data_IF_117528901297
#
_entry.id   IF_117528901297
#
_cell.length_a   1.000
_cell.length_b   1.000
_cell.length_c   1.000
_cell.angle_alpha   90.00
_cell.angle_beta   90.00
_cell.angle_gamma   90.00
#
_symmetry.space_group_name_H-M   'P 1'
#
loop_
_entity.id
_entity.type
_entity.pdbx_description
1 polymer ?
#
# COMPACT_ATOMS: atom_id res chain seq x y z
N UNK A 1 -3.96 -8.93 16.87
CA UNK A 1 -3.09 -7.70 16.08
C UNK A 1 -3.03 -8.53 14.17
N UNK A 2 -3.55 -7.08 13.32
CA UNK A 2 -3.14 -7.54 12.00
C UNK A 2 -1.73 -6.86 11.79
N UNK A 3 -0.87 -7.33 10.83
CA UNK A 3 -0.03 -6.83 10.23
C UNK A 3 0.06 -6.78 8.99
N UNK A 4 0.75 -6.08 8.35
CA UNK A 4 1.06 -5.65 6.68
C UNK A 4 2.75 -5.74 6.66
N UNK A 5 3.08 -7.11 5.67
CA UNK A 5 4.44 -7.20 5.17
C UNK A 5 5.16 -6.86 3.67
N UNK A 6 6.15 -6.52 3.63
CA UNK A 6 6.92 -6.62 2.11
C UNK A 6 7.18 -7.58 1.87
N UNK A 7 6.78 -8.04 0.55
CA UNK A 7 7.15 -9.21 -0.35
C UNK A 7 8.88 -9.15 -1.09
N UNK A 8 9.33 -10.13 -1.41
CA UNK A 8 9.95 -10.65 -2.14
C UNK A 8 9.65 -11.27 -3.36
N UNK A 9 8.59 -11.79 -3.48
CA UNK A 9 7.83 -12.28 -4.15
C UNK A 9 8.37 -14.01 -4.50
N UNK A 10 9.57 -14.18 -3.71
CA UNK A 10 10.09 -16.04 -3.09
C UNK A 10 8.54 -16.49 -2.74
N UNK A 11 8.21 -18.20 -3.02
CA UNK A 11 7.34 -18.65 -2.26
C UNK A 11 8.17 -19.20 -1.30
N UNK A 12 9.17 -19.71 -1.19
CA UNK A 12 9.54 -20.04 0.29
C UNK A 12 9.39 -18.91 1.28
N UNK A 13 9.38 -17.29 1.49
CA UNK A 13 8.92 -15.96 1.75
C UNK A 13 7.64 -17.13 2.42
N UNK A 14 6.52 -16.90 1.80
CA UNK A 14 5.05 -16.71 1.16
C UNK A 14 4.87 -17.86 2.26
N UNK A 15 5.19 -19.21 2.40
CA UNK A 15 5.06 -20.50 2.55
C UNK A 15 5.46 -20.12 4.31
N UNK A 16 6.87 -19.77 4.86
CA UNK A 16 7.21 -19.17 6.26
C UNK A 16 5.76 -17.98 6.74
N UNK A 17 5.25 -17.41 5.77
CA UNK A 17 4.40 -16.10 6.44
C UNK A 17 3.00 -17.05 6.55
N UNK A 18 2.33 -18.32 5.90
CA UNK A 18 1.77 -18.75 6.21
C UNK A 18 1.86 -20.08 7.30
N UNK A 19 3.14 -20.37 7.33
CA UNK A 19 3.55 -21.37 8.93
C UNK A 19 3.57 -20.17 9.95
N UNK A 20 3.53 -19.26 10.11
CA UNK A 20 3.93 -18.08 11.06
C UNK A 20 2.31 -17.59 11.80
N UNK A 21 1.57 -17.66 10.44
CA UNK A 21 0.12 -17.47 10.73
C UNK A 21 -0.81 -18.75 10.99
N UNK A 22 -0.48 -19.98 10.77
CA UNK A 22 -0.97 -21.38 11.74
C UNK A 22 -0.31 -21.03 12.38
N UNK A 23 0.56 -20.68 13.45
CA UNK A 23 1.00 -21.35 14.37
C UNK A 23 0.48 -19.99 15.40
N UNK A 24 0.71 -18.64 15.05
CA UNK A 24 -0.01 -17.55 16.05
C UNK A 24 -1.26 -17.24 15.52
N UNK A 25 -2.26 -17.58 16.51
CA UNK A 25 -3.89 -17.44 16.38
C UNK A 25 -3.96 -15.80 16.69
N UNK A 26 -3.37 -15.10 17.70
CA UNK A 26 -4.26 -13.69 18.02
C UNK A 26 -2.86 -12.59 16.90
N UNK A 27 -2.19 -12.92 16.65
CA UNK A 27 -1.35 -11.97 15.67
C UNK A 27 -1.14 -12.80 14.08
N UNK A 28 -1.56 -12.04 13.25
CA UNK A 28 -1.83 -12.64 11.82
C UNK A 28 -0.97 -11.70 10.96
N UNK A 29 -0.16 -11.62 9.67
CA UNK A 29 0.19 -11.44 8.76
C UNK A 29 -1.15 -11.71 7.94
N UNK A 30 -2.13 -10.21 7.49
CA UNK A 30 -3.13 -10.34 6.58
C UNK A 30 -3.05 -9.75 5.68
N UNK A 31 -1.95 -9.06 5.08
CA UNK A 31 -1.45 -8.08 4.00
C UNK A 31 -0.15 -8.82 3.47
N UNK A 32 0.24 -8.88 2.22
CA UNK A 32 1.73 -8.60 1.39
C UNK A 32 1.53 -7.59 0.92
N UNK A 33 2.68 -6.53 0.63
CA UNK A 33 3.27 -5.23 -0.17
C UNK A 33 3.89 -5.27 -1.27
N UNK A 34 3.94 -4.89 -2.12
CA UNK A 34 5.47 -4.83 -3.11
C UNK A 34 5.18 -4.03 -4.22
N UNK A 35 5.82 -4.18 -5.27
CA UNK A 35 6.15 -3.33 -6.39
C UNK A 35 6.60 -3.90 -7.81
N UNK A 36 6.12 -4.26 -9.16
CA UNK A 36 7.12 -4.38 -9.66
C UNK A 36 7.94 -3.37 -10.18
N UNK A 37 9.33 -3.99 -11.06
CA UNK A 37 10.17 -3.08 -11.31
C UNK A 37 9.48 -2.89 -13.12
N UNK A 38 9.29 -3.45 -13.45
CA UNK A 38 8.52 -2.99 -14.50
C UNK A 38 7.42 -3.26 -15.08
N UNK A 39 6.39 -2.54 -14.96
CA UNK A 39 5.09 -2.94 -15.52
C UNK A 39 4.52 -2.26 -16.67
N UNK A 40 3.37 -2.87 -17.22
CA UNK A 40 2.85 -2.24 -18.61
C UNK A 40 2.66 -0.53 -18.78
N UNK A 41 2.36 -0.20 -17.47
CA UNK A 41 2.09 0.99 -16.93
C UNK A 41 2.98 1.96 -16.75
N UNK A 42 4.36 1.13 -16.39
CA UNK A 42 5.58 2.46 -15.21
C UNK A 42 4.84 2.75 -14.15
N UNK A 43 3.98 2.22 -12.98
CA UNK A 43 3.52 3.11 -12.43
C UNK A 43 4.81 3.28 -11.36
N UNK A 44 4.71 4.14 -10.71
CA UNK A 44 6.55 4.71 -10.25
C UNK A 44 5.82 3.88 -8.49
N UNK A 45 7.12 3.83 -8.07
CA UNK A 45 7.17 3.49 -6.47
C UNK A 45 8.08 3.86 -6.09
N UNK A 46 8.38 4.82 -4.64
CA UNK A 46 9.44 5.23 -4.17
C UNK A 46 10.32 4.45 -4.03
N UNK A 47 10.56 2.90 -3.80
CA UNK A 47 11.55 1.88 -3.84
C UNK A 47 12.33 1.78 -4.84
N UNK A 48 14.06 1.81 -4.96
CA UNK A 48 14.74 2.48 -6.12
C UNK A 48 15.02 0.79 -6.27
N UNK A 49 15.02 1.37 -7.78
CA UNK A 49 15.14 -0.13 -8.95
C UNK A 49 15.90 -1.31 -8.31
N UNK A 50 17.01 -1.12 -7.51
CA UNK A 50 17.63 -2.38 -7.21
C UNK A 50 17.69 -3.37 -6.25
N UNK A 51 16.24 -2.78 -5.36
CA UNK A 51 15.72 -3.18 -4.59
C UNK A 51 14.42 -3.68 -4.48
N UNK A 52 13.92 -3.77 -6.13
CA UNK A 52 12.87 -4.22 -6.59
C UNK A 52 12.90 -5.68 -7.63
N UNK A 53 12.33 -6.64 -6.83
CA UNK A 53 12.81 -7.92 -7.30
C UNK A 53 12.19 -8.01 -8.84
N UNK A 54 13.51 -8.56 -9.60
CA UNK A 54 13.31 -8.67 -11.48
C UNK A 54 12.63 -9.84 -11.61
N UNK A 55 10.70 -9.51 -11.21
CA UNK A 55 9.46 -10.83 -11.72
C UNK A 55 9.00 -10.15 -12.70
N UNK A 56 8.95 -11.10 -13.96
CA UNK A 56 7.49 -11.26 -14.43
C UNK A 56 6.07 -11.06 -14.41
N UNK A 57 5.29 -10.43 -15.09
CA UNK A 57 4.10 -9.88 -15.05
C UNK A 57 3.40 -11.53 -14.40
N UNK A 58 3.65 -12.44 -15.46
CA UNK A 58 3.07 -13.32 -14.77
C UNK A 58 3.55 -14.03 -13.84
N UNK A 59 4.85 -13.82 -13.29
CA UNK A 59 5.28 -14.64 -11.86
C UNK A 59 4.46 -13.61 -10.71
N UNK A 60 4.31 -12.63 -11.15
CA UNK A 60 3.66 -11.38 -10.27
C UNK A 60 1.99 -11.86 -9.90
N UNK A 61 1.34 -12.32 -11.18
CA UNK A 61 -0.17 -12.67 -10.91
C UNK A 61 -0.02 -13.83 -9.87
N UNK A 62 0.87 -14.79 -10.75
CA UNK A 62 0.41 -16.27 -9.79
C UNK A 62 0.80 -16.11 -8.19
N UNK A 63 1.83 -14.93 -8.19
CA UNK A 63 2.20 -14.68 -7.03
C UNK A 63 1.13 -14.24 -5.85
N UNK A 64 0.19 -13.16 -6.42
CA UNK A 64 -0.96 -12.44 -6.04
C UNK A 64 -1.99 -13.54 -5.59
N UNK A 65 -1.98 -14.21 -6.36
CA UNK A 65 -3.38 -15.60 -6.77
C UNK A 65 -2.84 -16.60 -5.32
N UNK A 66 -1.41 -16.93 -5.01
CA UNK A 66 -1.24 -17.78 -3.65
C UNK A 66 -1.16 -16.72 -2.71
N UNK A 67 -1.64 -15.96 -2.93
CA UNK A 67 -1.56 -14.92 -1.38
C UNK A 67 -3.41 -14.93 -1.13
N UNK A 68 -3.65 -14.93 -2.04
CA UNK A 68 -5.72 -15.16 -1.79
C UNK A 68 -6.10 -16.39 -1.78
N UNK A 69 -5.24 -17.91 -2.06
CA UNK A 69 -5.54 -18.64 -2.24
C UNK A 69 -5.03 -19.29 -0.26
N UNK A 70 -4.37 -18.25 -0.26
CA UNK A 70 -3.77 -18.17 1.73
C UNK A 70 -4.64 -17.32 2.55
N UNK A 71 -5.70 -16.68 1.89
CA UNK A 71 -6.00 -15.58 2.62
C UNK A 71 -5.61 -14.52 3.20
N UNK A 72 -4.61 -13.99 2.33
CA UNK A 72 -4.03 -13.18 2.32
C UNK A 72 -3.88 -11.97 1.05
N UNK A 73 -4.41 -10.57 1.65
CA UNK A 73 -4.78 -9.85 0.55
C UNK A 73 -3.07 -8.76 0.14
N UNK A 74 -3.25 -8.81 -1.04
CA UNK A 74 -1.78 -8.09 -1.83
C UNK A 74 -2.38 -6.40 -2.25
N UNK A 75 -1.60 -5.59 -1.75
CA UNK A 75 -1.51 -4.44 -1.30
C UNK A 75 -0.07 -3.88 -2.65
N UNK A 76 -0.65 -2.96 -3.83
CA UNK A 76 0.76 -2.88 -4.56
C UNK A 76 0.75 -1.15 -4.16
N UNK A 77 1.97 -1.40 -3.91
CA UNK A 77 2.48 0.02 -4.04
C UNK A 77 2.80 0.92 -4.68
N UNK A 78 2.34 2.24 -5.05
CA UNK A 78 2.39 3.09 -6.20
C UNK A 78 3.06 4.15 -5.92
N UNK A 79 3.64 4.29 -4.55
CA UNK A 79 3.59 5.67 -3.83
C UNK A 79 5.10 6.67 -4.20
N UNK A 80 5.32 6.56 -5.08
CA UNK A 80 7.10 7.52 -5.99
C UNK A 80 6.16 8.97 -5.17
N UNK A 81 7.11 9.59 -4.36
CA UNK A 81 7.20 11.25 -4.32
C UNK A 81 6.26 12.10 -5.57
N UNK A 82 6.05 13.19 -5.67
CA UNK A 82 6.01 14.11 -6.21
C UNK A 82 6.84 14.80 -7.55
N UNK A 83 7.89 13.94 -7.41
CA UNK A 83 8.54 13.50 -8.67
C UNK A 83 8.43 12.93 -9.68
N UNK A 84 7.38 12.30 -9.77
CA UNK A 84 7.18 11.98 -10.60
C UNK A 84 5.89 12.30 -11.63
N UNK A 85 5.88 11.86 -13.03
CA UNK A 85 5.25 12.73 -14.13
C UNK A 85 3.82 12.28 -14.18
N UNK A 86 3.37 11.41 -13.05
CA UNK A 86 1.96 10.56 -13.03
C UNK A 86 0.88 11.42 -13.08
N UNK A 87 1.08 12.97 -12.39
CA UNK A 87 0.02 13.67 -12.29
C UNK A 87 -0.17 14.73 -13.85
N UNK A 88 0.86 14.57 -14.73
CA UNK A 88 0.36 14.61 -15.87
C UNK A 88 0.34 13.51 -16.87
N UNK A 89 0.03 12.70 -16.43
CA UNK A 89 -0.20 11.22 -17.79
C UNK A 89 -2.08 11.23 -17.53
N UNK A 90 -2.04 11.08 -19.53
CA UNK A 90 -3.30 10.65 -19.34
C UNK A 90 -4.59 9.87 -19.40
N UNK A 91 -5.46 10.44 -19.24
CA UNK A 91 -6.42 9.57 -18.87
C UNK A 91 -6.45 7.88 -19.41
N UNK A 92 -5.45 7.97 -20.77
CA UNK A 92 -5.51 6.49 -20.98
C UNK A 92 -4.24 5.77 -20.02
N UNK A 93 -3.83 6.78 -19.69
CA UNK A 93 -2.49 6.00 -18.69
C UNK A 93 -3.19 5.40 -17.51
N UNK A 94 -3.94 6.25 -16.49
CA UNK A 94 -5.08 5.84 -15.55
C UNK A 94 -5.71 4.67 -16.04
N UNK A 95 -6.40 4.60 -17.15
CA UNK A 95 -6.94 3.80 -17.36
C UNK A 95 -6.04 2.06 -17.59
N UNK A 96 -5.37 2.02 -18.45
CA UNK A 96 -3.89 0.92 -18.30
C UNK A 96 -3.68 0.65 -17.55
N UNK A 97 -3.19 1.46 -16.11
CA UNK A 97 -3.08 1.13 -15.08
C UNK A 97 -3.96 0.22 -14.26
N UNK A 98 -5.67 1.20 -14.13
CA UNK A 98 -6.27 0.67 -13.79
C UNK A 98 -6.52 -0.77 -14.02
N UNK A 99 -6.41 -1.42 -15.22
CA UNK A 99 -7.03 -2.42 -16.50
C UNK A 99 -5.72 -3.30 -16.01
N UNK A 100 -4.87 -3.54 -15.42
CA UNK A 100 -3.49 -3.75 -14.94
C UNK A 100 -3.66 -4.32 -13.69
N UNK A 101 -4.14 -3.27 -12.76
CA UNK A 101 -4.25 -3.75 -11.22
C UNK A 101 -5.44 -4.71 -11.46
N UNK A 102 -6.35 -4.67 -11.67
CA UNK A 102 -7.60 -5.52 -11.83
C UNK A 102 -7.08 -6.96 -12.51
N UNK A 103 -6.67 -7.01 -13.66
CA UNK A 103 -6.04 -8.22 -14.23
C UNK A 103 -5.39 -9.01 -13.46
N UNK A 104 -4.16 -8.45 -12.26
CA UNK A 104 -3.56 -8.96 -11.34
C UNK A 104 -4.29 -9.05 -9.55
N UNK A 105 -5.69 -8.65 -9.88
CA UNK A 105 -6.61 -8.79 -8.77
C UNK A 105 -6.04 -8.18 -7.41
N UNK A 106 -5.71 -6.46 -7.52
CA UNK A 106 -5.31 -5.95 -6.59
C UNK A 106 -5.69 -5.81 -5.38
N UNK A 107 -6.18 -5.89 -4.28
CA UNK A 107 -6.80 -5.93 -3.13
C UNK A 107 -6.78 -4.35 -2.91
N UNK A 108 -5.40 -3.61 -2.68
CA UNK A 108 -5.43 -2.63 -2.28
C UNK A 108 -4.36 -1.69 -3.17
N UNK A 109 -4.16 -0.40 -3.23
CA UNK A 109 -3.55 0.53 -4.06
C UNK A 109 -2.78 1.65 -3.04
N UNK A 110 -1.31 1.43 -2.94
CA UNK A 110 -0.88 2.39 -1.91
C UNK A 110 -0.38 3.92 -2.80
N UNK A 111 -0.96 4.72 -2.61
CA UNK A 111 -0.30 5.90 -3.23
C UNK A 111 0.18 7.06 -2.25
N UNK A 112 0.92 7.67 -2.72
CA UNK A 112 1.77 9.24 -1.69
C UNK A 112 1.15 10.58 -2.36
N UNK A 113 0.27 10.54 -2.75
CA UNK A 113 -0.76 11.70 -3.31
C UNK A 113 -2.40 11.30 -3.80
N UNK A 114 -3.04 12.28 -3.67
CA UNK A 114 -4.35 12.31 -3.68
C UNK A 114 -5.10 12.19 -5.03
N UNK A 115 -4.17 12.85 -5.92
CA UNK A 115 -4.46 13.36 -7.58
C UNK A 115 -4.91 12.29 -8.35
N UNK A 116 -4.41 11.37 -8.18
CA UNK A 116 -4.64 9.91 -8.89
C UNK A 116 -6.19 9.58 -8.27
N UNK A 117 -6.12 9.59 -7.28
CA UNK A 117 -7.16 9.17 -6.79
C UNK A 117 -8.50 10.12 -7.41
N UNK A 118 -8.31 11.04 -8.01
CA UNK A 118 -9.75 11.90 -9.06
C UNK A 118 -9.56 11.69 -10.17
N UNK A 119 -8.99 10.62 -10.42
CA UNK A 119 -8.69 9.90 -12.14
C UNK A 119 -10.26 8.74 -11.82
N UNK A 120 -10.87 9.19 -12.41
CA UNK A 120 -12.41 8.47 -12.74
C UNK A 120 -11.99 6.59 -12.64
N UNK A 121 -10.87 6.24 -13.15
CA UNK A 121 -9.85 5.30 -13.19
C UNK A 121 -9.74 4.36 -12.04
N UNK A 122 -9.13 5.35 -11.65
CA UNK A 122 -8.91 4.77 -9.93
C UNK A 122 -9.96 5.22 -8.85
N UNK A 123 -10.84 5.97 -9.09
CA UNK A 123 -12.01 6.26 -7.91
C UNK A 123 -12.66 5.26 -8.14
N UNK A 124 -13.80 4.50 -8.74
CA UNK A 124 -14.71 3.50 -9.11
C UNK A 124 -13.85 2.34 -9.29
N UNK A 125 -13.14 1.62 -8.58
CA UNK A 125 -12.47 0.72 -8.75
C UNK A 125 -12.92 -0.59 -7.62
N UNK A 126 -12.47 -2.02 -7.88
CA UNK A 126 -12.77 -2.73 -6.86
C UNK A 126 -11.75 -3.01 -5.93
N UNK A 127 -10.57 -2.48 -5.63
CA UNK A 127 -9.48 -2.51 -4.90
C UNK A 127 -9.87 -1.59 -3.91
N UNK A 128 -9.15 -0.86 -2.95
CA UNK A 128 -9.13 -0.13 -1.81
C UNK A 128 -7.97 0.84 -2.53
N UNK A 129 -7.95 1.94 -1.83
CA UNK A 129 -6.95 2.57 -1.85
C UNK A 129 -6.45 3.05 0.00
N UNK A 130 -5.27 3.19 -0.28
CA UNK A 130 -4.23 3.35 0.87
C UNK A 130 -3.21 4.70 1.25
N UNK A 131 -3.34 5.75 1.58
CA UNK A 131 -2.36 6.65 1.76
C UNK A 131 -0.98 5.97 2.55
N UNK A 132 0.11 6.57 1.64
CA UNK A 132 1.28 6.14 2.08
C UNK A 132 1.83 7.46 3.25
N UNK A 133 2.91 6.87 4.14
CA UNK A 133 3.47 7.75 5.03
C UNK A 133 4.31 8.71 4.32
N UNK A 134 4.95 8.29 2.89
CA UNK A 134 5.20 9.79 2.18
C UNK A 134 4.64 11.00 2.02
N UNK A 135 3.19 10.52 1.98
CA UNK A 135 2.52 11.96 2.28
C UNK A 135 2.52 12.52 3.29
N UNK A 136 2.79 12.30 4.52
CA UNK A 136 3.01 12.90 5.71
C UNK A 136 2.10 13.42 6.34
N UNK A 137 0.55 12.23 6.05
CA UNK A 137 -1.03 13.30 7.18
C UNK A 137 -0.54 12.61 8.57
N UNK A 138 -0.31 14.20 9.26
CA UNK A 138 0.05 13.91 10.14
C UNK A 138 -1.14 14.59 11.63
N UNK A 139 -2.15 14.71 11.22
CA UNK A 139 -3.49 15.43 11.23
C UNK A 139 -4.56 14.72 11.15
N UNK A 140 -6.03 14.97 12.21
CA UNK A 140 -7.12 14.70 12.58
C UNK A 140 -7.77 14.79 11.11
N UNK A 141 -8.15 16.37 10.73
CA UNK A 141 -8.89 16.63 9.60
C UNK A 141 -8.12 16.11 8.34
N UNK A 142 -6.81 15.97 7.93
CA UNK A 142 -6.42 15.55 6.81
C UNK A 142 -6.90 14.39 6.94
N UNK A 143 -7.21 13.21 7.90
CA UNK A 143 -7.74 11.96 7.74
C UNK A 143 -8.86 12.25 7.71
N UNK A 144 -10.09 12.80 8.37
CA UNK A 144 -11.24 13.10 8.31
C UNK A 144 -11.85 13.01 6.61
N UNK A 145 -10.77 14.54 6.18
CA UNK A 145 -10.62 14.96 4.40
C UNK A 145 -10.82 13.21 3.48
N UNK A 146 -9.55 12.36 4.25
CA UNK A 146 -9.45 11.28 2.82
C UNK A 146 -10.30 10.09 3.30
N UNK A 147 -10.63 9.89 4.72
CA UNK A 147 -12.03 8.85 4.84
C UNK A 147 -13.35 9.33 4.23
N UNK A 148 -13.56 10.42 4.50
CA UNK A 148 -14.66 11.16 4.15
C UNK A 148 -15.61 11.71 3.16
N UNK A 149 -14.10 11.85 2.24
CA UNK A 149 -14.56 13.14 0.92
C UNK A 149 -13.71 12.40 -0.83
N UNK A 150 -12.51 11.21 -0.04
CA UNK A 150 -12.37 10.43 -0.86
C UNK A 150 -12.07 8.67 -0.65
N UNK A 151 -12.96 8.12 0.28
CA UNK A 151 -13.09 7.32 0.50
C UNK A 151 -12.13 6.18 0.50
N UNK A 152 -10.99 6.57 1.42
CA UNK A 152 -9.59 6.37 1.54
C UNK A 152 -10.08 4.74 2.29
N UNK A 153 -9.29 3.50 2.15
CA UNK A 153 -9.81 2.56 2.95
C UNK A 153 -8.61 2.50 4.00
N UNK A 154 -7.31 2.90 3.93
CA UNK A 154 -6.41 3.35 5.14
C UNK A 154 -5.35 4.19 4.33
N UNK A 155 -5.05 4.27 5.86
CA UNK A 155 -3.68 5.51 6.00
C UNK A 155 -2.57 5.05 6.75
N UNK A 156 -1.31 5.45 6.03
CA UNK A 156 0.09 4.62 6.68
C UNK A 156 -0.09 6.18 7.64
N UNK A 157 0.37 6.34 8.94
CA UNK A 157 0.65 7.55 9.46
C UNK A 157 1.89 8.51 8.80
N UNK A 158 2.13 9.64 9.36
CA UNK A 158 3.46 10.14 9.10
C UNK A 158 4.47 9.41 10.20
N UNK A 159 5.60 9.26 9.86
CA UNK A 159 6.32 8.64 11.08
C UNK A 159 6.66 9.65 11.96
N UNK A 160 6.15 10.88 11.81
CA UNK A 160 6.71 11.83 13.36
C UNK A 160 5.39 11.16 14.40
N UNK A 161 4.07 10.69 13.80
CA UNK A 161 2.99 10.47 14.34
C UNK A 161 3.20 8.98 14.47
N UNK A 162 4.02 8.16 14.30
CA UNK A 162 3.75 6.97 14.79
C UNK A 162 4.18 6.56 16.41
N UNK A 163 4.74 7.19 17.16
CA UNK A 163 4.85 7.49 18.74
C UNK A 163 4.60 8.45 19.38
N UNK A 164 3.57 8.90 18.16
CA UNK A 164 2.98 10.27 19.18
C UNK A 164 1.71 9.67 19.87
N UNK A 165 2.25 9.61 21.25
CA UNK A 165 1.01 9.04 22.09
C UNK A 165 0.01 9.86 22.28
N UNK A 166 0.05 11.02 22.79
CA UNK A 166 -0.54 12.37 22.59
C UNK A 166 -2.05 12.20 21.44
N UNK A 167 -1.07 12.42 20.24
CA UNK A 167 -1.85 12.13 19.21
C UNK A 167 -2.92 10.49 18.56
N UNK A 168 -2.44 10.18 19.00
CA UNK A 168 -2.88 8.20 19.16
C UNK A 168 -3.84 8.48 20.13
N UNK A 169 -3.68 8.64 21.20
CA UNK A 169 -4.69 8.94 22.41
C UNK A 169 -5.99 9.36 21.91
N UNK A 170 -5.94 10.64 21.06
CA UNK A 170 -6.60 11.69 20.54
C UNK A 170 -7.34 11.23 18.79
N UNK A 171 -6.42 10.42 18.36
CA UNK A 171 -7.38 9.70 17.29
C UNK A 171 -7.87 8.54 17.36
N UNK A 172 -7.22 7.72 18.39
CA UNK A 172 -8.05 6.22 18.66
C UNK A 172 -9.55 6.84 19.74
N UNK A 173 -9.83 7.83 19.80
CA UNK A 173 -10.98 8.55 20.11
C UNK A 173 -12.29 8.94 19.22
N UNK A 174 -11.37 8.67 17.80
CA UNK A 174 -12.41 9.23 16.44
C UNK A 174 -12.68 8.09 15.95
N UNK A 175 -13.56 7.98 14.88
CA UNK A 175 -14.32 6.84 14.09
C UNK A 175 -13.05 6.30 13.41
N UNK A 176 -12.36 6.95 13.05
CA UNK A 176 -11.51 6.94 12.00
C UNK A 176 -9.92 5.87 12.48
N UNK A 177 -10.24 5.33 13.65
CA UNK A 177 -8.76 4.72 14.11
C UNK A 177 -8.76 3.15 13.51
N UNK A 178 -10.05 2.74 12.90
CA UNK A 178 -9.98 1.78 12.50
C UNK A 178 -9.33 1.44 11.44
N UNK A 179 -9.23 2.79 10.50
CA UNK A 179 -8.74 2.82 8.90
C UNK A 179 -6.93 3.37 8.92
N UNK A 180 -6.74 3.32 10.54
CA UNK A 180 -5.00 3.64 10.99
C UNK A 180 -3.84 2.83 10.22
N UNK A 181 -2.87 2.64 9.75
CA UNK A 181 -1.62 2.16 9.72
C UNK A 181 -0.50 2.63 10.67
N UNK A 182 0.36 1.80 11.28
CA UNK A 182 1.55 2.34 11.87
C UNK A 182 2.85 1.62 11.59
N UNK A 183 3.61 2.01 11.62
CA UNK A 183 5.01 1.61 10.67
C UNK A 183 5.50 0.43 12.37
N UNK A 184 5.78 -0.96 11.98
CA UNK A 184 6.60 -1.33 13.21
C UNK A 184 7.95 -1.22 12.72
N UNK A 185 8.55 -0.95 11.94
CA UNK A 185 10.11 -1.29 12.13
C UNK A 185 10.29 0.41 11.43
N UNK A 186 11.03 1.64 11.74
CA UNK A 186 11.09 2.66 11.18
C UNK A 186 12.64 2.76 11.13
N UNK A 187 12.80 2.20 9.60
CA UNK A 187 13.61 2.10 8.09
C UNK A 187 13.59 3.27 7.55
N UNK A 188 12.49 3.87 7.43
CA UNK A 188 12.31 5.40 6.38
C UNK A 188 13.39 6.82 7.43
N UNK A 189 13.58 6.60 8.40
CA UNK A 189 13.93 8.00 8.77
C UNK A 189 15.73 8.09 9.36
N UNK A 190 16.30 6.75 8.70
CA UNK A 190 17.77 6.83 8.48
C UNK A 190 18.30 7.21 7.20
N UNK A 191 18.21 8.82 7.22
CA UNK A 191 19.26 9.49 6.64
C UNK A 191 20.43 8.83 6.39
N UNK A 192 20.40 8.29 5.02
CA UNK A 192 21.81 7.54 4.62
C UNK A 192 22.53 8.01 5.03
N UNK A 193 23.89 7.40 5.82
CA UNK A 193 25.57 7.89 6.31
C UNK A 193 25.68 8.57 4.25
#
# INVERSE_FOLDING_TARGET
MNFNIGTNFETHFLNNIIEMNNKYKNNKITEMYGSLKNCVSNIPTARPDFRIPDITVLQFKEYVKKCHENFLSFNYTANSPLTSDWFYKSQIYYKKSSDFLKDMEIDVLTLSHPLPIFSEYLSNQNFGIEISTILDVNNIDAIKYYCEHLDVKKICLSISKNRDFQFLEALAKTKYVNRIELLVNEFCNIKGI
#
